data_IF_165485958398
#
_entry.id   IF_165485958398
#
_cell.length_a   1.000
_cell.length_b   1.000
_cell.length_c   1.000
_cell.angle_alpha   90.00
_cell.angle_beta   90.00
_cell.angle_gamma   90.00
#
_symmetry.space_group_name_H-M   'P 1'
#
loop_
_entity.id
_entity.type
_entity.pdbx_description
1 polymer ?
#
# COMPACT_ATOMS: atom_id res chain seq x y z
N UNK A 1 14.83 -3.98 -11.46
CA UNK A 1 14.79 -4.18 -9.68
C UNK A 1 15.38 -5.69 -9.43
N UNK A 2 16.24 -5.66 -8.49
CA UNK A 2 16.28 -6.85 -7.57
C UNK A 2 15.77 -7.73 -7.03
N UNK A 3 15.34 -8.80 -6.76
CA UNK A 3 14.12 -9.42 -5.78
C UNK A 3 14.38 -8.76 -4.20
N UNK A 4 15.55 -8.15 -3.96
CA UNK A 4 15.64 -7.59 -2.29
C UNK A 4 14.89 -6.23 -2.66
N UNK A 5 15.32 -5.49 -3.54
CA UNK A 5 14.27 -4.77 -3.80
C UNK A 5 12.82 -4.47 -4.05
N UNK A 6 12.59 -6.04 -4.78
CA UNK A 6 11.10 -5.89 -4.50
C UNK A 6 10.85 -6.41 -3.07
N UNK A 7 11.50 -7.10 -2.69
CA UNK A 7 11.33 -7.30 -1.02
C UNK A 7 11.33 -6.20 0.16
N UNK A 8 11.87 -5.18 -0.24
CA UNK A 8 11.76 -4.30 0.79
C UNK A 8 11.07 -3.59 0.04
N UNK A 9 10.10 -3.51 -1.03
CA UNK A 9 9.30 -2.42 -1.54
C UNK A 9 8.22 -3.05 -0.82
N UNK A 10 7.91 -4.52 -1.30
CA UNK A 10 6.98 -5.25 -0.06
C UNK A 10 6.74 -4.64 1.30
N UNK A 11 7.90 -5.17 1.78
CA UNK A 11 7.89 -4.79 3.45
C UNK A 11 7.26 -2.98 3.34
N UNK A 12 7.70 -2.44 2.57
CA UNK A 12 7.25 -0.87 3.02
C UNK A 12 6.14 -0.81 2.40
N UNK A 13 5.37 -1.14 1.60
CA UNK A 13 3.62 -1.49 1.27
C UNK A 13 3.21 -2.08 2.58
N UNK A 14 3.69 -3.18 3.05
CA UNK A 14 2.78 -3.91 4.49
C UNK A 14 3.15 -2.23 5.43
N UNK A 15 4.27 -1.99 6.19
CA UNK A 15 4.52 -0.86 6.98
C UNK A 15 3.21 0.01 6.49
N UNK A 16 2.97 0.68 5.28
CA UNK A 16 2.56 1.83 5.01
C UNK A 16 0.60 1.08 5.41
N UNK A 17 0.33 0.21 5.01
CA UNK A 17 -1.09 -0.13 4.85
C UNK A 17 -1.39 -0.49 6.47
N UNK A 18 -0.60 -0.86 7.43
CA UNK A 18 -0.47 -0.88 8.99
C UNK A 18 -1.24 0.37 9.43
N UNK A 19 -0.34 1.33 9.16
CA UNK A 19 -0.66 3.06 9.51
C UNK A 19 -1.93 3.66 8.87
N UNK A 20 -2.44 2.89 7.41
CA UNK A 20 -3.70 3.43 7.04
C UNK A 20 -4.99 2.52 8.01
N UNK A 21 -4.48 1.10 8.26
CA UNK A 21 -5.89 0.88 9.15
C UNK A 21 -5.44 1.48 10.46
N UNK A 22 -4.76 1.83 11.51
CA UNK A 22 -4.56 2.64 12.75
C UNK A 22 -4.91 3.92 12.56
N UNK A 23 -4.92 4.66 11.32
CA UNK A 23 -5.82 5.81 10.90
C UNK A 23 -7.03 5.78 10.61
N UNK A 24 -7.51 4.98 10.73
CA UNK A 24 -9.03 4.48 9.99
C UNK A 24 -9.88 4.01 10.69
N UNK A 25 -9.16 3.36 11.62
CA UNK A 25 -9.61 2.93 12.98
C UNK A 25 -9.76 3.66 13.91
N UNK A 26 -8.76 4.98 13.93
CA UNK A 26 -9.25 6.17 14.96
C UNK A 26 -10.48 7.13 14.52
N UNK A 27 -10.37 7.17 13.16
CA UNK A 27 -11.59 7.78 12.32
C UNK A 27 -12.57 7.29 12.82
N UNK A 28 -12.91 5.57 12.58
CA UNK A 28 -13.94 4.80 12.73
C UNK A 28 -14.85 4.99 14.32
N UNK A 29 -13.69 5.37 15.32
CA UNK A 29 -14.09 5.30 16.84
C UNK A 29 -14.78 6.60 17.14
N UNK A 30 -14.59 8.00 16.16
CA UNK A 30 -14.96 9.05 16.31
C UNK A 30 -16.37 8.91 15.46
N UNK A 31 -16.54 8.23 14.82
CA UNK A 31 -17.64 8.05 13.83
C UNK A 31 -17.27 8.98 12.04
N UNK A 32 -15.91 9.11 12.29
CA UNK A 32 -15.18 10.27 11.34
C UNK A 32 -15.08 9.17 10.07
N UNK A 33 -15.12 7.75 9.65
CA UNK A 33 -14.35 6.89 8.83
C UNK A 33 -15.84 7.25 7.78
N UNK A 34 -16.04 8.35 7.01
CA UNK A 34 -16.80 8.48 6.07
C UNK A 34 -16.70 9.35 5.27
N UNK A 35 -17.11 9.18 3.36
CA UNK A 35 -16.38 9.73 2.23
C UNK A 35 -16.46 11.19 2.44
N UNK A 36 -17.11 11.62 3.16
CA UNK A 36 -17.54 13.53 3.86
C UNK A 36 -16.58 13.68 4.32
N UNK A 37 -15.71 13.04 5.48
CA UNK A 37 -14.73 13.73 5.81
C UNK A 37 -12.74 13.51 5.46
N UNK A 38 -12.06 15.12 4.86
CA UNK A 38 -10.91 14.39 4.03
C UNK A 38 -9.73 13.80 4.65
N UNK A 39 -9.77 13.46 6.01
CA UNK A 39 -8.65 12.79 6.38
C UNK A 39 -9.11 10.97 5.69
N UNK A 40 -10.54 10.89 5.79
CA UNK A 40 -10.75 9.20 5.36
C UNK A 40 -10.75 9.16 3.93
N UNK A 41 -11.18 10.12 3.13
CA UNK A 41 -10.81 10.24 1.65
C UNK A 41 -9.24 10.26 0.97
N UNK A 42 -8.77 10.95 2.09
CA UNK A 42 -7.08 10.78 1.95
C UNK A 42 -6.62 9.44 2.19
N UNK A 43 -7.04 8.60 3.64
CA UNK A 43 -6.78 7.16 3.51
C UNK A 43 -7.18 6.30 2.89
N UNK A 44 -8.32 6.65 1.56
CA UNK A 44 -8.60 5.60 0.69
C UNK A 44 -7.89 5.92 -0.68
N UNK A 45 -7.32 6.83 -0.71
CA UNK A 45 -6.81 7.42 -1.82
C UNK A 45 -5.31 6.59 -1.40
N UNK A 46 -4.47 6.89 -0.45
CA UNK A 46 -3.16 6.19 -0.19
C UNK A 46 -3.46 4.59 0.21
N UNK A 47 -4.60 3.93 0.45
CA UNK A 47 -4.91 2.49 0.39
C UNK A 47 -4.72 2.18 -1.36
N UNK A 48 -5.62 2.79 -2.10
CA UNK A 48 -5.88 2.77 -3.74
C UNK A 48 -4.44 3.03 -4.32
N UNK A 49 -3.59 3.73 -4.28
CA UNK A 49 -2.28 3.87 -4.81
C UNK A 49 -1.06 3.21 -4.15
N UNK A 50 -0.99 2.22 -3.04
CA UNK A 50 -0.46 1.41 -2.69
C UNK A 50 -0.93 -0.22 -3.33
N UNK A 51 -2.45 -0.49 -3.23
CA UNK A 51 -3.13 -1.61 -4.25
C UNK A 51 -2.09 -1.56 -5.39
N UNK A 52 -2.11 -0.17 -6.48
CA UNK A 52 -1.54 -0.14 -7.59
C UNK A 52 -0.31 -0.33 -7.57
N UNK A 53 0.45 -0.13 -6.83
CA UNK A 53 1.57 -0.27 -6.50
C UNK A 53 1.92 -1.60 -6.52
N UNK A 54 1.32 -2.46 -5.85
CA UNK A 54 1.74 -3.84 -5.25
C UNK A 54 1.57 -4.80 -6.32
N UNK A 55 0.42 -4.21 -6.83
CA UNK A 55 -0.45 -5.11 -8.31
C UNK A 55 0.76 -5.03 -9.39
N UNK A 56 1.30 -3.41 -9.45
CA UNK A 56 2.91 -3.18 -10.59
C UNK A 56 3.75 -4.01 -10.43
N UNK A 57 4.35 -4.61 -8.97
CA UNK A 57 5.61 -4.98 -8.41
C UNK A 57 5.26 -6.83 -8.29
N UNK A 58 4.22 -7.00 -8.83
CA UNK A 58 4.01 -8.19 -9.00
C UNK A 58 3.67 -8.85 -10.63
N UNK A 59 3.15 -7.99 -11.48
CA UNK A 59 3.44 -7.65 -12.77
C UNK A 59 4.50 -7.75 -12.90
N UNK A 60 5.57 -7.16 -12.90
CA UNK A 60 6.91 -6.69 -12.88
C UNK A 60 7.41 -8.05 -12.97
N UNK A 61 7.06 -8.59 -11.42
CA UNK A 61 7.57 -10.06 -11.32
C UNK A 61 7.37 -11.12 -11.87
N UNK A 62 6.04 -11.19 -12.73
CA UNK A 62 5.40 -12.11 -13.14
C UNK A 62 6.04 -12.09 -14.83
N UNK A 63 6.44 -11.11 -15.53
CA UNK A 63 6.70 -10.63 -16.98
C UNK A 63 8.59 -10.85 -16.51
N UNK A 64 9.10 -11.39 -15.69
CA UNK A 64 10.47 -11.33 -15.41
C UNK A 64 11.40 -10.22 -15.51
N UNK A 65 10.76 -8.70 -15.57
CA UNK A 65 11.74 -8.00 -15.70
C UNK A 65 12.37 -7.26 -14.48
N UNK A 66 11.86 -8.37 -13.76
CA UNK A 66 12.63 -8.00 -12.30
C UNK A 66 13.49 -9.37 -12.39
N UNK A 67 15.30 -8.51 -12.05
CA UNK A 67 16.81 -9.74 -12.71
C UNK A 67 16.15 -10.37 -11.38
N UNK A 68 16.26 -12.15 -11.63
CA UNK A 68 16.88 -12.88 -10.62
C UNK A 68 18.30 -13.02 -10.22
N UNK A 69 19.25 -11.81 -9.94
CA UNK A 69 20.26 -11.94 -9.79
C UNK A 69 20.42 -12.07 -8.04
N UNK A 70 20.82 -13.38 -8.23
CA UNK A 70 21.54 -14.13 -7.09
C UNK A 70 22.32 -13.64 -6.02
#
# INVERSE_FOLDING_TARGET
MTLDEYNAAVKKIVTEQQAIAQSTAQLAMTGQANPTNPQFTEILTKQWTLMQTMAKLNTDLMMGIMSMKK
#
